data_IF_456520315347
#
_entry.id   IF_456520315347
#
_cell.length_a   1.000
_cell.length_b   1.000
_cell.length_c   1.000
_cell.angle_alpha   90.00
_cell.angle_beta   90.00
_cell.angle_gamma   90.00
#
_symmetry.space_group_name_H-M   'P 1'
#
loop_
_entity.id
_entity.type
_entity.pdbx_description
1 polymer ?
#
# COMPACT_ATOMS: atom_id res chain seq x y z
N UNK A 1 20.91 -2.23 0.60
CA UNK A 1 21.07 -1.94 2.14
C UNK A 1 20.27 -0.31 1.66
N UNK A 2 19.09 -0.03 2.29
CA UNK A 2 18.25 0.91 2.16
C UNK A 2 19.21 1.96 3.33
N UNK A 3 19.64 3.00 2.54
CA UNK A 3 20.50 4.38 3.78
C UNK A 3 19.05 5.05 4.07
N UNK A 4 19.21 5.80 5.28
CA UNK A 4 18.57 6.32 6.15
C UNK A 4 18.08 7.93 5.06
N UNK A 5 19.01 8.15 4.36
CA UNK A 5 18.51 9.85 3.74
C UNK A 5 17.14 8.76 2.66
N UNK A 6 17.86 7.91 1.73
CA UNK A 6 16.87 6.87 0.95
C UNK A 6 15.70 7.26 1.14
N UNK A 7 15.86 6.46 2.55
CA UNK A 7 14.26 6.41 3.21
C UNK A 7 13.49 7.76 3.42
N UNK A 8 14.35 8.45 3.94
CA UNK A 8 13.85 10.25 4.22
C UNK A 8 13.49 10.39 2.45
N UNK A 9 14.03 10.45 2.10
CA UNK A 9 13.75 10.83 0.24
C UNK A 9 12.17 10.11 -0.17
N UNK A 10 12.13 8.53 0.27
CA UNK A 10 10.66 7.99 0.04
C UNK A 10 9.41 8.45 0.62
N UNK A 11 9.91 9.16 2.31
CA UNK A 11 8.57 9.41 2.81
C UNK A 11 8.50 11.09 2.49
N UNK A 12 9.87 11.64 2.14
CA UNK A 12 9.22 13.09 1.20
C UNK A 12 8.73 13.14 0.39
N UNK A 13 8.80 11.99 -1.08
CA UNK A 13 8.27 11.50 -2.05
C UNK A 13 6.59 11.56 -1.47
N UNK A 14 6.50 10.51 -0.81
CA UNK A 14 5.14 10.02 -0.22
C UNK A 14 4.34 10.96 0.67
N UNK A 15 4.98 12.20 1.13
CA UNK A 15 3.93 13.21 1.78
C UNK A 15 3.55 14.57 0.67
N UNK A 16 4.44 14.61 -0.56
CA UNK A 16 4.05 15.73 -1.43
C UNK A 16 3.39 14.99 -2.13
N UNK A 17 2.52 14.17 -2.51
CA UNK A 17 1.38 13.35 -3.59
C UNK A 17 0.31 13.54 -3.07
N UNK A 18 -0.51 13.80 -3.80
CA UNK A 18 -2.08 13.49 -3.40
C UNK A 18 -2.44 12.39 -3.97
N UNK A 19 -3.38 11.45 -3.08
CA UNK A 19 -3.30 10.26 -2.99
C UNK A 19 -4.02 9.70 -4.51
N UNK A 20 -4.83 10.45 -5.28
CA UNK A 20 -4.93 9.85 -6.93
C UNK A 20 -3.52 9.41 -7.21
N UNK A 21 -3.04 10.34 -7.24
CA UNK A 21 -1.16 10.28 -7.88
C UNK A 21 -0.66 9.44 -7.54
N UNK A 22 -0.87 8.62 -6.23
CA UNK A 22 0.28 7.53 -5.28
C UNK A 22 -0.81 6.35 -5.86
N UNK A 23 -2.09 6.00 -6.30
CA UNK A 23 -2.39 5.24 -6.85
C UNK A 23 -2.24 4.54 -8.16
N UNK A 24 -2.51 5.75 -8.72
CA UNK A 24 -1.71 5.32 -9.92
C UNK A 24 -0.60 4.72 -10.35
N UNK A 25 0.67 4.90 -9.14
CA UNK A 25 1.69 4.14 -8.90
C UNK A 25 1.86 2.79 -7.84
N UNK A 26 0.13 2.36 -8.02
CA UNK A 26 0.74 1.18 -6.92
C UNK A 26 0.34 1.86 -5.18
N UNK A 27 0.44 2.58 -4.71
CA UNK A 27 1.22 3.17 -3.83
C UNK A 27 -0.62 3.35 -3.16
N UNK A 28 -0.83 2.74 -1.76
CA UNK A 28 -2.27 2.74 -0.92
C UNK A 28 -1.81 3.13 0.47
N UNK A 29 -2.57 3.95 1.25
CA UNK A 29 -2.54 4.69 2.57
C UNK A 29 -3.55 3.82 2.85
N UNK A 30 -3.03 3.37 4.33
CA UNK A 30 -3.69 2.34 5.32
C UNK A 30 -3.93 3.25 6.63
N UNK A 31 -4.97 3.43 7.15
CA UNK A 31 -6.18 2.87 6.94
C UNK A 31 -6.94 3.96 6.06
N UNK A 32 -7.42 3.16 5.75
CA UNK A 32 -8.49 3.97 4.46
C UNK A 32 -9.77 3.51 4.16
N UNK A 33 -10.93 4.04 4.54
CA UNK A 33 -12.32 3.37 5.05
C UNK A 33 -12.80 3.34 3.42
N UNK A 34 -12.78 3.56 2.32
CA UNK A 34 -12.66 3.17 1.14
C UNK A 34 -11.89 1.64 0.25
N UNK A 35 -11.45 1.50 1.24
CA UNK A 35 -10.59 0.49 0.72
C UNK A 35 -10.98 -0.75 1.76
N UNK A 36 -11.48 -2.17 1.39
CA UNK A 36 -11.79 -2.98 2.47
C UNK A 36 -11.14 -3.93 1.60
N UNK A 37 -10.59 -4.20 0.70
CA UNK A 37 -10.16 -5.27 -0.63
C UNK A 37 -9.04 -4.85 -1.37
N UNK A 38 -8.08 -5.49 -1.45
CA UNK A 38 -6.49 -4.68 -2.41
C UNK A 38 -6.90 -5.95 -2.83
N UNK A 39 -7.12 -6.09 -4.91
CA UNK A 39 -6.58 -7.09 -5.19
C UNK A 39 -5.38 -6.63 -6.25
N UNK A 40 -4.51 -8.05 -6.18
CA UNK A 40 -3.28 -7.60 -7.11
C UNK A 40 -3.09 -8.46 -8.28
N UNK A 41 -3.13 -7.62 -9.29
CA UNK A 41 -3.32 -8.50 -10.67
C UNK A 41 -2.47 -8.44 -11.24
N UNK A 42 -1.80 -9.88 -11.92
CA UNK A 42 -0.54 -10.38 -12.27
C UNK A 42 -0.77 -9.96 -13.56
N UNK A 43 -0.18 -9.03 -14.23
CA UNK A 43 0.25 -8.15 -15.53
C UNK A 43 1.88 -7.40 -15.53
N UNK A 44 2.53 -7.49 -16.52
CA UNK A 44 4.00 -6.49 -16.97
C UNK A 44 3.91 -5.38 -16.03
N UNK A 45 2.08 -5.02 -15.74
CA UNK A 45 2.35 -3.59 -15.31
C UNK A 45 2.13 -3.26 -13.87
N UNK A 46 1.40 -4.33 -12.79
CA UNK A 46 0.94 -4.06 -11.90
C UNK A 46 1.11 -5.63 -11.19
N UNK A 47 2.64 -5.98 -11.08
CA UNK A 47 3.22 -6.91 -10.43
C UNK A 47 3.29 -6.63 -8.64
N UNK A 48 3.15 -5.38 -8.29
CA UNK A 48 3.39 -4.84 -7.17
C UNK A 48 2.57 -3.66 -6.17
N UNK A 49 1.81 -4.25 -5.44
CA UNK A 49 1.16 -3.03 -4.76
C UNK A 49 2.00 -2.71 -3.44
N UNK A 50 2.22 -1.67 -2.89
CA UNK A 50 2.68 -0.64 -1.53
C UNK A 50 1.45 -0.43 -0.87
N UNK A 51 2.02 -0.85 0.57
CA UNK A 51 1.02 -0.42 1.44
C UNK A 51 1.71 0.05 2.23
N UNK A 52 1.28 1.64 2.84
CA UNK A 52 1.66 2.52 3.59
C UNK A 52 0.69 2.92 4.73
N UNK A 53 1.37 2.83 6.33
CA UNK A 53 1.26 2.89 7.37
C UNK A 53 1.25 4.12 7.40
N UNK A 54 0.59 5.27 7.56
CA UNK A 54 0.85 6.76 8.53
C UNK A 54 -0.73 7.00 8.96
N UNK A 55 -0.08 8.31 9.77
CA UNK A 55 -1.50 8.96 10.46
C UNK A 55 -2.65 9.56 9.55
N UNK A 56 -4.04 8.94 9.61
CA UNK A 56 -4.88 9.50 9.06
C UNK A 56 -6.08 9.67 10.18
N UNK A 57 -7.10 10.38 9.15
CA UNK A 57 -8.08 10.76 10.41
C UNK A 57 -8.79 10.20 11.10
N UNK A 58 -9.00 8.58 10.02
CA UNK A 58 -9.55 7.90 10.69
C UNK A 58 -8.72 6.97 11.99
N UNK A 59 -7.39 7.33 12.08
CA UNK A 59 -6.27 6.29 12.94
C UNK A 59 -5.61 7.34 12.89
N UNK A 60 -5.69 8.01 13.92
CA UNK A 60 -4.92 9.50 15.18
C UNK A 60 -3.50 8.60 15.71
N UNK A 61 -2.56 9.02 15.76
CA UNK A 61 -1.36 9.06 16.44
C UNK A 61 -1.72 8.88 18.19
N UNK A 62 -1.94 7.80 18.57
CA UNK A 62 -2.19 7.62 19.75
C UNK A 62 -1.55 6.16 20.56
N UNK A 63 -0.77 6.53 21.34
CA UNK A 63 0.14 5.95 21.98
C UNK A 63 -0.57 5.05 23.39
N UNK A 64 -1.13 5.18 23.51
CA UNK A 64 -1.83 4.33 24.50
C UNK A 64 -3.03 2.92 23.67
N UNK A 65 -3.48 3.47 22.60
CA UNK A 65 -4.91 2.78 22.20
C UNK A 65 -4.15 2.79 20.33
N UNK A 66 -3.58 1.56 20.25
CA UNK A 66 -3.03 1.12 18.85
C UNK A 66 -3.99 1.09 17.78
N UNK A 67 -4.01 1.85 16.94
CA UNK A 67 -4.96 1.36 15.44
C UNK A 67 -4.72 0.09 14.89
N UNK A 68 -5.70 -0.75 15.10
CA UNK A 68 -5.55 -2.01 14.42
C UNK A 68 -6.88 -1.74 13.16
N UNK A 69 -5.97 -2.18 11.75
CA UNK A 69 -7.00 -1.99 10.58
C UNK A 69 -6.60 -3.53 9.72
N UNK A 70 -8.25 -4.15 9.71
CA UNK A 70 -7.98 -5.47 8.95
C UNK A 70 -8.21 -5.00 8.00
N UNK A 71 -7.62 -6.48 7.19
CA UNK A 71 -8.37 -5.84 5.20
C UNK A 71 -7.64 -7.32 4.48
N UNK A 72 -8.50 -7.33 3.62
CA UNK A 72 -8.46 -9.13 2.90
C UNK A 72 -7.61 -8.08 1.25
N UNK A 73 -6.78 -9.14 1.36
CA UNK A 73 -5.24 -9.47 -0.26
C UNK A 73 -5.72 -10.49 -0.54
N UNK A 74 -6.30 -10.20 -1.96
CA UNK A 74 -6.11 -11.36 -3.01
C UNK A 74 -5.27 -11.26 -4.12
N UNK A 75 -4.86 -12.32 -4.41
CA UNK A 75 -3.82 -12.25 -5.90
C UNK A 75 -4.96 -12.71 -7.09
N UNK A 76 -5.13 -11.96 -8.02
CA UNK A 76 -5.61 -12.62 -9.56
C UNK A 76 -5.25 -13.12 -10.16
N UNK A 77 -4.84 -14.33 -10.77
CA UNK A 77 -4.21 -15.10 -11.46
C UNK A 77 -4.45 -15.36 -13.23
N UNK A 78 -5.56 -14.61 -13.35
CA UNK A 78 -6.43 -14.77 -14.71
C UNK A 78 -6.04 -13.97 -15.91
N UNK A 79 -5.19 -13.17 -15.51
CA UNK A 79 -4.42 -12.15 -16.72
C UNK A 79 -3.31 -13.21 -17.24
N UNK A 80 -3.47 -13.00 -18.16
CA UNK A 80 -2.38 -14.02 -19.58
C UNK A 80 -1.99 -15.63 -19.00
N UNK A 81 -3.27 -16.32 -18.22
CA UNK A 81 -2.69 -17.58 -17.90
C UNK A 81 -1.44 -17.83 -16.48
N UNK A 82 -0.81 -17.05 -15.73
CA UNK A 82 -0.01 -17.04 -14.51
C UNK A 82 -0.55 -17.65 -13.72
N UNK A 83 -0.02 -18.22 -12.39
CA UNK A 83 -0.47 -18.57 -11.38
C UNK A 83 -0.15 -17.38 -10.32
N UNK A 84 -1.19 -17.02 -9.79
CA UNK A 84 -0.72 -15.91 -8.86
C UNK A 84 -0.44 -16.14 -7.84
N UNK A 85 0.20 -15.21 -7.46
CA UNK A 85 0.91 -15.62 -5.84
C UNK A 85 1.61 -14.18 -5.13
N UNK A 86 1.01 -14.15 -3.64
CA UNK A 86 1.04 -13.13 -2.91
C UNK A 86 2.19 -13.10 -1.75
N UNK A 87 2.78 -12.50 -1.78
CA UNK A 87 4.47 -12.13 -0.94
C UNK A 87 3.91 -10.62 -0.02
N UNK A 88 3.96 -11.57 1.11
CA UNK A 88 4.01 -9.66 2.14
C UNK A 88 5.54 -9.92 2.34
N UNK A 89 6.28 -8.12 2.28
CA UNK A 89 7.69 -7.84 2.89
C UNK A 89 7.47 -6.70 4.06
#
# INVERSE_FOLDING_TARGET
>A
MITNDLQRDIVTWLERREQPEMEANNVFIIPNVNIDKLTVHESHLNQRKFLIAKVTSDCPLALLDPCIYEMSLFASGHEYGLNSRLAIQ
#
